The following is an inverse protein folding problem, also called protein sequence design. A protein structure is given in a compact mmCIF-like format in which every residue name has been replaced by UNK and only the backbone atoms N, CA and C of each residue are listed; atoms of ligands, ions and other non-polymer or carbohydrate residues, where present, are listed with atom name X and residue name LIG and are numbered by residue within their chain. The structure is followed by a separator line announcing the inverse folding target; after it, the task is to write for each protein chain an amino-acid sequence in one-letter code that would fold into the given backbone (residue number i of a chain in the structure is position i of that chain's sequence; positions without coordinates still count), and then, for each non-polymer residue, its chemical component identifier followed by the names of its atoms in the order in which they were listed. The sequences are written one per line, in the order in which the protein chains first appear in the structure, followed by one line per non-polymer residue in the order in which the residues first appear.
data_IF_437155901822
#
_entry.id   IF_437155901822
#
_cell.length_a   1.000
_cell.length_b   1.000
_cell.length_c   1.000
_cell.angle_alpha   90.00
_cell.angle_beta   90.00
_cell.angle_gamma   90.00
#
_symmetry.space_group_name_H-M   'P 1'
#
loop_
_entity.id
_entity.type
_entity.pdbx_description
1 polymer ?
#
# COMPACT_ATOMS: atom_id res chain seq x y z
N UNK A 1 50.68 15.42 -23.10
CA UNK A 1 48.92 15.72 -23.64
C UNK A 1 48.34 14.68 -23.87
N UNK A 2 47.83 14.08 -22.61
CA UNK A 2 47.45 13.19 -22.26
C UNK A 2 45.45 13.98 -21.93
N UNK A 3 44.27 13.11 -22.97
CA UNK A 3 43.13 13.40 -22.53
C UNK A 3 42.23 12.03 -22.64
N UNK A 4 42.57 11.88 -21.03
CA UNK A 4 41.77 10.83 -20.92
C UNK A 4 40.34 11.26 -20.60
N UNK A 5 39.64 10.34 -21.62
CA UNK A 5 37.91 10.52 -21.62
C UNK A 5 37.54 9.56 -20.52
N UNK A 6 36.86 10.28 -18.83
CA UNK A 6 36.48 9.41 -17.75
C UNK A 6 34.80 9.61 -18.29
N UNK A 7 34.11 8.02 -17.96
CA UNK A 7 32.78 7.72 -18.36
C UNK A 7 32.04 8.49 -17.15
N UNK A 8 30.62 8.40 -16.99
CA UNK A 8 29.74 9.12 -16.60
C UNK A 8 29.02 7.92 -15.39
N UNK A 9 29.87 7.92 -14.60
CA UNK A 9 29.31 6.74 -13.09
C UNK A 9 29.62 6.72 -12.24
N UNK A 10 30.09 7.98 -11.72
CA UNK A 10 30.26 8.49 -10.09
C UNK A 10 29.50 9.75 -9.40
N UNK A 11 28.54 9.91 -10.39
CA UNK A 11 27.52 10.88 -9.89
C UNK A 11 26.80 10.56 -9.46
N UNK A 12 26.48 9.77 -7.80
CA UNK A 12 25.04 9.72 -7.20
C UNK A 12 25.75 9.21 -5.80
N UNK A 13 26.83 10.00 -5.38
CA UNK A 13 26.61 9.65 -3.86
C UNK A 13 27.34 11.05 -3.54
N UNK A 14 27.53 11.22 -2.14
CA UNK A 14 27.26 12.25 -1.72
C UNK A 14 26.88 14.10 -2.22
N UNK A 15 25.61 14.39 -2.10
CA UNK A 15 25.40 15.83 -1.30
C UNK A 15 24.73 15.99 0.11
N UNK A 16 25.43 16.48 0.91
CA UNK A 16 24.91 17.84 1.88
C UNK A 16 23.76 17.57 3.12
N UNK A 17 23.68 16.77 3.91
CA UNK A 17 23.40 18.11 4.94
C UNK A 17 23.51 19.28 4.28
N UNK A 18 22.48 20.12 5.14
CA UNK A 18 22.76 21.04 5.51
C UNK A 18 20.87 21.71 5.98
N UNK A 19 20.66 22.03 6.96
CA UNK A 19 20.14 22.95 7.80
C UNK A 19 19.24 24.42 7.22
N UNK A 20 18.19 24.21 6.90
CA UNK A 20 17.34 25.61 7.30
C UNK A 20 15.99 25.27 8.00
N UNK A 21 16.34 26.23 8.69
CA UNK A 21 14.86 26.67 9.49
C UNK A 21 14.09 27.70 8.74
N UNK A 22 13.15 27.81 8.10
CA UNK A 22 12.52 29.14 8.24
C UNK A 22 11.74 29.62 9.59
N UNK A 23 12.51 30.53 10.56
CA UNK A 23 12.07 31.58 11.19
C UNK A 23 10.50 32.01 10.57
N UNK A 24 9.63 31.76 10.90
CA UNK A 24 8.44 32.76 10.81
C UNK A 24 7.60 32.80 11.95
N UNK A 25 8.00 34.05 12.62
CA UNK A 25 7.46 34.23 13.77
C UNK A 25 5.90 34.61 13.65
N UNK A 26 5.31 33.77 13.90
CA UNK A 26 3.56 33.97 14.21
C UNK A 26 3.39 33.16 15.62
N UNK A 27 3.61 34.41 16.28
CA UNK A 27 2.64 34.92 17.58
C UNK A 27 1.25 34.36 17.57
N UNK A 28 0.87 33.22 18.12
CA UNK A 28 -0.73 33.07 17.92
C UNK A 28 -0.77 31.93 19.10
N UNK A 29 -1.55 31.93 20.17
CA UNK A 29 -2.57 31.22 21.08
C UNK A 29 -2.34 30.34 20.81
N UNK A 30 -1.94 28.80 21.69
CA UNK A 30 -2.24 27.48 21.61
C UNK A 30 -3.45 26.95 21.19
N UNK A 31 -3.03 26.70 19.75
CA UNK A 31 -4.47 26.17 19.40
C UNK A 31 -4.52 24.70 19.06
N UNK A 32 -5.36 23.94 19.47
CA UNK A 32 -5.82 22.56 18.33
C UNK A 32 -5.91 22.43 17.58
N UNK A 33 -5.42 21.66 16.54
CA UNK A 33 -5.34 21.34 15.31
C UNK A 33 -6.24 19.67 14.45
N UNK A 34 -7.39 19.88 14.28
CA UNK A 34 -7.75 18.53 14.19
C UNK A 34 -7.17 17.75 13.34
N UNK A 35 -7.05 16.40 13.45
CA UNK A 35 -5.95 15.85 12.13
C UNK A 35 -7.29 15.99 10.99
N UNK A 36 -6.58 16.05 10.00
CA UNK A 36 -7.72 16.42 9.20
C UNK A 36 -7.86 14.37 8.47
N UNK A 37 -9.07 13.72 8.30
CA UNK A 37 -9.14 12.92 8.21
C UNK A 37 -9.03 12.22 6.96
N UNK A 38 -8.99 13.17 5.57
CA UNK A 38 -8.71 12.90 4.18
C UNK A 38 -7.09 11.93 4.28
N UNK A 39 -6.53 12.43 5.04
CA UNK A 39 -5.33 11.70 5.05
C UNK A 39 -5.29 10.43 5.58
N UNK A 40 -6.60 10.18 6.06
CA UNK A 40 -6.31 8.45 6.72
C UNK A 40 -7.26 7.47 5.90
N UNK A 41 -6.55 6.30 5.96
CA UNK A 41 -6.85 5.06 5.31
C UNK A 41 -7.33 4.12 6.11
N UNK A 42 -7.28 4.33 7.43
CA UNK A 42 -7.60 3.52 8.83
C UNK A 42 -8.82 4.56 9.43
N UNK A 43 -9.48 4.12 9.94
CA UNK A 43 -10.47 5.12 10.83
C UNK A 43 -9.95 4.60 12.14
N UNK A 44 -9.47 3.62 12.50
CA UNK A 44 -8.68 3.57 13.91
C UNK A 44 -7.75 4.29 14.29
N UNK A 45 -6.63 4.49 13.35
CA UNK A 45 -5.59 5.33 13.60
C UNK A 45 -5.63 6.44 13.37
N UNK A 46 -6.89 7.22 12.36
CA UNK A 46 -7.62 8.32 12.40
C UNK A 46 -8.37 8.74 14.51
N UNK A 47 -8.82 7.92 14.40
CA UNK A 47 -9.23 7.83 16.29
C UNK A 47 -8.01 8.13 16.64
N UNK A 48 -7.29 7.25 17.04
CA UNK A 48 -5.80 7.44 17.97
C UNK A 48 -5.29 8.29 17.69
N UNK A 49 -4.75 8.75 16.27
CA UNK A 49 -4.19 9.99 16.27
C UNK A 49 -4.79 11.26 17.04
N UNK A 50 -6.44 11.70 16.90
CA UNK A 50 -7.17 12.37 17.26
C UNK A 50 -7.43 12.45 19.14
N UNK A 51 -6.91 11.11 19.22
CA UNK A 51 -7.32 11.15 20.65
C UNK A 51 -5.90 11.55 21.44
N UNK A 52 -4.80 11.53 20.76
CA UNK A 52 -3.25 11.74 21.01
C UNK A 52 -3.43 12.88 21.31
N UNK A 53 -3.79 13.60 19.87
CA UNK A 53 -3.47 15.44 20.29
C UNK A 53 -4.34 15.69 21.28
N UNK A 54 -5.28 15.46 21.45
CA UNK A 54 -6.62 16.19 22.66
C UNK A 54 -5.79 15.65 23.88
N UNK A 55 -5.30 13.95 23.80
CA UNK A 55 -4.35 14.16 25.36
C UNK A 55 -3.02 15.25 25.46
N UNK A 56 -3.00 15.50 24.45
CA UNK A 56 -1.17 16.33 24.54
C UNK A 56 -2.03 17.83 25.03
N UNK A 57 -2.94 17.94 24.19
CA UNK A 57 -3.39 19.65 24.48
C UNK A 57 -4.33 19.47 25.89
N UNK A 58 -4.58 18.31 26.43
CA UNK A 58 -5.60 18.58 27.62
C UNK A 58 -5.44 17.46 28.43
N UNK A 59 -4.61 17.33 29.36
CA UNK A 59 -4.16 16.28 30.87
C UNK A 59 -4.99 15.53 30.59
N UNK A 60 -6.80 16.04 30.78
CA UNK A 60 -7.57 15.88 30.99
C UNK A 60 -8.20 14.71 30.33
N UNK A 61 -8.03 14.98 28.98
CA UNK A 61 -8.71 14.15 27.72
C UNK A 61 -8.57 12.55 28.04
N UNK A 62 -9.20 11.54 28.45
CA UNK A 62 -8.99 9.95 28.50
C UNK A 62 -10.03 9.22 27.87
N UNK A 63 -9.77 7.98 27.81
CA UNK A 63 -10.93 7.13 26.75
C UNK A 63 -12.17 7.25 27.45
N UNK A 64 -12.33 6.92 28.76
CA UNK A 64 -13.49 7.48 29.04
C UNK A 64 -14.08 8.71 28.48
N UNK A 65 -13.41 9.99 28.63
CA UNK A 65 -13.97 11.40 28.81
C UNK A 65 -14.62 11.00 27.03
N UNK A 66 -13.61 10.46 26.10
CA UNK A 66 -14.08 10.44 24.98
C UNK A 66 -15.53 9.80 24.49
N UNK A 67 -15.30 8.72 25.20
CA UNK A 67 -16.51 7.44 25.24
C UNK A 67 -17.80 8.23 25.68
N UNK A 68 -17.91 8.94 26.53
CA UNK A 68 -18.81 9.70 27.02
C UNK A 68 -18.98 11.00 25.81
N UNK A 69 -18.48 11.50 25.71
CA UNK A 69 -18.32 13.01 24.33
C UNK A 69 -19.21 12.24 23.31
N UNK A 70 -19.00 11.06 22.81
CA UNK A 70 -19.39 10.52 22.18
C UNK A 70 -21.26 9.51 21.89
N UNK A 71 -21.21 9.67 23.54
CA UNK A 71 -22.61 9.35 24.13
C UNK A 71 -23.02 7.85 24.11
N UNK A 72 -21.62 7.05 24.27
CA UNK A 72 -21.43 5.63 24.77
C UNK A 72 -21.82 5.32 26.35
N UNK A 73 -22.44 4.63 26.69
CA UNK A 73 -22.40 3.89 27.75
C UNK A 73 -21.21 3.34 28.74
N UNK A 74 -20.93 2.79 27.63
CA UNK A 74 -19.24 2.19 27.83
C UNK A 74 -18.39 3.04 27.53
N UNK A 75 -17.51 3.40 29.42
CA UNK A 75 -16.42 3.87 29.45
C UNK A 75 -14.90 3.38 28.74
N UNK A 76 -14.96 2.45 28.12
CA UNK A 76 -14.11 1.50 27.15
C UNK A 76 -14.04 1.72 25.67
N UNK A 77 -15.14 2.24 25.27
CA UNK A 77 -15.48 1.84 23.69
C UNK A 77 -14.77 2.98 23.27
N UNK A 78 -14.76 3.65 22.96
CA UNK A 78 -13.57 4.23 22.14
C UNK A 78 -12.12 3.51 21.90
N UNK A 79 -11.57 3.37 23.78
CA UNK A 79 -10.20 2.38 23.67
C UNK A 79 -10.48 0.86 22.61
N UNK A 80 -11.41 0.35 23.03
CA UNK A 80 -11.78 -1.01 22.74
C UNK A 80 -11.47 -0.76 20.53
N UNK A 81 -12.49 0.17 20.34
CA UNK A 81 -12.45 0.92 18.65
C UNK A 81 -11.09 0.81 18.39
N UNK A 82 -10.25 1.87 19.22
CA UNK A 82 -8.61 1.86 18.60
C UNK A 82 -7.46 0.72 18.71
N UNK A 83 -8.24 -0.10 19.86
CA UNK A 83 -6.99 -0.94 19.89
C UNK A 83 -7.98 -2.18 18.55
N UNK A 84 -8.70 -1.97 17.56
CA UNK A 84 -9.27 -2.69 17.26
C UNK A 84 -10.17 -4.49 17.57
N UNK A 85 -10.64 -4.09 19.11
CA UNK A 85 -10.98 -5.05 20.17
C UNK A 85 -12.66 -5.05 19.62
N UNK A 86 -12.91 -4.06 19.11
CA UNK A 86 -14.67 -3.63 18.63
C UNK A 86 -15.08 -2.90 17.55
N UNK A 87 -15.89 -3.12 16.64
CA UNK A 87 -16.21 -2.53 14.96
C UNK A 87 -17.35 -1.56 15.50
N UNK A 88 -17.68 -0.59 14.32
CA UNK A 88 -18.65 0.25 14.68
C UNK A 88 -19.76 -0.01 14.37
N UNK A 89 -20.70 0.04 14.64
CA UNK A 89 -21.99 0.23 13.89
C UNK A 89 -22.35 1.50 13.57
N UNK A 90 -23.53 1.42 12.26
CA UNK A 90 -23.90 2.41 12.32
C UNK A 90 -24.48 4.00 12.66
N UNK A 91 -24.98 3.56 13.99
CA UNK A 91 -25.48 4.31 14.93
C UNK A 91 -24.18 4.60 15.83
N UNK A 92 -23.16 4.10 16.05
CA UNK A 92 -21.70 4.36 16.53
C UNK A 92 -21.14 5.24 16.07
N UNK A 93 -21.30 5.08 14.44
CA UNK A 93 -20.28 6.14 13.41
C UNK A 93 -21.19 7.63 13.77
N UNK A 94 -22.47 7.69 13.48
CA UNK A 94 -23.14 8.68 13.97
C UNK A 94 -22.53 9.68 14.54
N UNK A 95 -22.84 8.69 16.11
CA UNK A 95 -22.61 9.48 16.62
C UNK A 95 -20.99 9.81 17.53
N UNK A 96 -20.24 8.99 16.63
CA UNK A 96 -18.44 9.61 16.37
C UNK A 96 -18.63 10.65 15.70
N UNK A 97 -19.11 10.79 14.52
CA UNK A 97 -19.12 12.23 13.64
C UNK A 97 -19.51 12.91 14.39
N UNK A 98 -20.77 13.29 15.46
CA UNK A 98 -21.21 14.50 15.80
C UNK A 98 -19.97 14.84 17.12
N UNK A 99 -19.59 13.41 17.57
CA UNK A 99 -18.45 13.96 18.84
C UNK A 99 -17.29 14.63 18.40
N UNK A 100 -16.70 14.65 16.99
CA UNK A 100 -15.81 14.86 16.30
C UNK A 100 -16.46 15.98 15.59
N UNK A 101 -17.75 16.77 15.83
CA UNK A 101 -17.85 17.67 15.39
C UNK A 101 -17.71 17.92 13.24
N UNK A 102 -17.90 16.48 13.18
CA UNK A 102 -17.21 16.38 11.56
C UNK A 102 -18.52 17.29 10.55
N UNK A 103 -18.12 18.19 10.02
CA UNK A 103 -18.53 18.60 8.57
C UNK A 103 -19.32 17.65 7.75
N UNK A 104 -20.23 17.95 7.15
CA UNK A 104 -20.78 17.03 6.08
C UNK A 104 -20.03 16.00 5.02
N UNK A 105 -19.31 16.70 4.50
CA UNK A 105 -18.06 15.90 3.91
C UNK A 105 -17.35 15.04 4.55
N UNK A 106 -16.59 15.36 6.07
CA UNK A 106 -15.78 14.46 6.53
C UNK A 106 -16.55 13.56 6.94
N UNK A 107 -17.86 13.29 7.47
CA UNK A 107 -18.99 12.68 8.30
C UNK A 107 -18.86 11.61 7.08
N UNK A 108 -19.43 12.19 5.72
CA UNK A 108 -19.76 11.33 4.70
C UNK A 108 -17.94 10.39 4.51
N UNK A 109 -16.83 11.06 4.69
CA UNK A 109 -15.52 10.59 4.56
C UNK A 109 -15.50 9.30 5.52
N UNK A 110 -15.52 9.55 6.22
CA UNK A 110 -15.77 8.67 7.77
C UNK A 110 -16.38 7.51 7.66
N UNK A 111 -17.96 7.65 7.48
CA UNK A 111 -18.85 7.06 7.58
C UNK A 111 -18.05 5.87 6.40
N UNK A 112 -17.95 6.16 5.16
CA UNK A 112 -17.07 5.26 3.86
C UNK A 112 -15.74 4.64 4.37
N UNK A 113 -14.96 4.87 5.02
CA UNK A 113 -13.54 4.58 5.64
C UNK A 113 -13.67 3.71 6.70
N UNK A 114 -14.86 4.01 7.53
CA UNK A 114 -15.75 2.54 8.65
C UNK A 114 -16.02 1.38 7.59
N UNK A 115 -17.08 1.90 7.00
CA UNK A 115 -17.17 0.76 5.92
C UNK A 115 -16.52 -0.48 5.27
N UNK A 116 -15.10 0.84 4.16
CA UNK A 116 -13.93 0.09 3.88
C UNK A 116 -13.21 -0.55 4.38
N UNK A 117 -12.89 -0.10 5.79
CA UNK A 117 -11.99 -1.28 6.88
C UNK A 117 -12.73 -2.17 7.20
N UNK A 118 -14.21 -2.24 7.95
CA UNK A 118 -15.25 -3.47 8.13
C UNK A 118 -15.62 -4.33 6.91
N UNK A 119 -15.45 -4.24 5.57
CA UNK A 119 -16.23 -4.85 4.91
C UNK A 119 -15.16 -6.23 4.68
N UNK A 120 -16.40 -7.44 4.74
CA UNK A 120 -15.73 -8.49 4.86
C UNK A 120 -15.27 -9.37 2.89
N UNK A 121 -15.88 -9.00 1.86
CA UNK A 121 -15.73 -9.13 0.80
C UNK A 121 -14.97 -7.91 -0.15
N UNK A 122 -14.59 -8.70 -0.78
CA UNK A 122 -13.72 -7.53 -2.10
C UNK A 122 -14.80 -6.45 -3.00
N UNK A 123 -16.06 -7.23 -3.20
CA UNK A 123 -17.04 -5.93 -3.83
C UNK A 123 -17.36 -5.04 -2.92
N UNK A 124 -17.82 -5.59 -1.89
CA UNK A 124 -17.97 -4.41 -0.92
C UNK A 124 -17.17 -3.62 -0.59
N UNK A 125 -15.98 -4.09 -0.67
CA UNK A 125 -14.88 -3.11 0.02
C UNK A 125 -14.29 -1.87 -1.19
N UNK A 126 -14.60 -2.56 -2.28
CA UNK A 126 -14.15 -1.79 -3.72
C UNK A 126 -15.31 -0.42 -3.69
N UNK A 127 -16.04 -1.01 -3.27
CA UNK A 127 -17.54 -0.07 -3.61
C UNK A 127 -17.30 1.34 -2.29
N UNK A 128 -16.92 1.13 -1.23
CA UNK A 128 -16.75 1.93 -0.54
C UNK A 128 -15.59 2.60 -0.83
N UNK A 129 -14.77 1.78 -1.44
CA UNK A 129 -13.23 2.47 -2.35
C UNK A 129 -13.49 3.57 -2.82
N UNK A 130 -14.32 3.42 -3.94
CA UNK A 130 -14.97 4.30 -4.85
C UNK A 130 -15.35 5.55 -4.22
N UNK A 131 -16.42 5.14 -3.26
CA UNK A 131 -16.98 6.32 -2.94
C UNK A 131 -15.99 7.25 -2.03
N UNK A 132 -15.46 6.77 -1.34
CA UNK A 132 -13.52 7.62 -0.47
C UNK A 132 -13.11 8.38 -1.79
N UNK A 133 -12.88 8.05 -2.71
CA UNK A 133 -12.19 8.66 -3.84
C UNK A 133 -13.51 9.58 -4.90
N UNK A 134 -14.02 9.16 -4.92
CA UNK A 134 -15.10 10.49 -5.21
C UNK A 134 -15.40 11.61 -4.19
N UNK A 135 -15.02 11.76 -2.90
CA UNK A 135 -14.81 12.28 -1.91
C UNK A 135 -13.71 13.50 -1.78
N UNK A 136 -13.84 14.36 -2.59
CA UNK A 136 -12.91 15.51 -2.71
C UNK A 136 -12.19 16.38 -1.14
N UNK A 137 -11.18 16.35 -0.96
CA UNK A 137 -10.52 16.95 0.18
C UNK A 137 -10.67 18.18 -0.19
N UNK A 138 -10.37 19.27 0.87
CA UNK A 138 -10.56 20.98 0.87
C UNK A 138 -8.87 21.18 0.81
N UNK A 139 -8.06 20.39 0.98
CA UNK A 139 -6.96 20.95 0.95
C UNK A 139 -6.00 20.11 -0.23
N UNK A 140 -4.79 20.88 -0.99
CA UNK A 140 -3.85 20.10 -1.83
C UNK A 140 -3.47 19.17 -1.10
N UNK A 141 -2.58 18.96 0.02
CA UNK A 141 -1.86 18.21 0.23
C UNK A 141 -3.10 16.77 0.36
N UNK A 142 -4.12 16.70 1.06
CA UNK A 142 -4.73 15.95 0.83
C UNK A 142 -5.30 15.41 -0.29
N UNK A 143 -5.40 16.08 -1.34
CA UNK A 143 -5.56 15.94 -3.05
C UNK A 143 -4.25 14.88 -3.42
N UNK A 144 -3.23 15.87 -3.49
CA UNK A 144 -2.18 14.75 -3.69
C UNK A 144 -1.88 13.78 -3.01
N UNK A 145 -1.99 13.19 -1.72
CA UNK A 145 -1.98 12.17 -0.93
C UNK A 145 -2.99 11.36 -1.55
N UNK A 146 -3.99 11.67 -1.64
CA UNK A 146 -5.24 10.92 -2.19
C UNK A 146 -5.02 10.38 -4.04
N UNK A 147 -4.36 11.48 -4.46
CA UNK A 147 -3.98 11.31 -6.01
C UNK A 147 -2.75 9.74 -5.86
N UNK A 148 -2.03 10.21 -5.22
CA UNK A 148 -0.89 9.37 -4.89
C UNK A 148 -1.59 7.11 -4.94
N UNK A 149 -2.56 7.44 -3.95
CA UNK A 149 -2.92 6.62 -3.38
C UNK A 149 -3.85 5.47 -4.38
N UNK A 150 -4.31 6.53 -5.26
CA UNK A 150 -5.24 6.33 -6.30
C UNK A 150 -4.45 5.47 -7.52
N UNK A 151 -3.65 6.26 -7.62
CA UNK A 151 -2.34 5.63 -8.61
C UNK A 151 -1.77 4.21 -8.55
N UNK A 152 -1.05 4.49 -6.70
CA UNK A 152 -0.80 3.20 -6.28
C UNK A 152 -1.91 1.82 -6.28
N UNK A 153 -3.10 1.96 -6.13
CA UNK A 153 -4.27 1.03 -6.16
C UNK A 153 -4.40 0.44 -7.41
N UNK A 154 -4.72 1.31 -8.46
CA UNK A 154 -4.71 1.40 -9.87
C UNK A 154 -3.54 0.55 -10.28
N UNK A 155 -2.60 0.69 -10.43
CA UNK A 155 -1.33 0.07 -10.56
C UNK A 155 -1.43 -1.44 -9.94
N UNK A 156 -1.69 -2.01 -8.51
CA UNK A 156 -1.71 -3.09 -7.88
C UNK A 156 -2.89 -3.76 -8.50
N UNK A 157 -4.21 -2.99 -9.03
CA UNK A 157 -5.23 -3.59 -9.19
C UNK A 157 -5.33 -4.99 -10.08
N UNK A 158 -4.20 -4.64 -11.38
CA UNK A 158 -4.16 -5.95 -11.79
C UNK A 158 -2.73 -6.67 -11.56
N UNK A 159 -2.25 -7.51 -11.40
CA UNK A 159 -0.95 -8.58 -11.82
C UNK A 159 -0.07 -7.99 -12.53
N UNK A 160 -0.91 -8.03 -13.59
CA UNK A 160 -0.26 -7.66 -15.03
C UNK A 160 0.59 -6.20 -15.05
N UNK A 161 0.17 -5.60 -14.85
CA UNK A 161 0.59 -3.91 -14.34
C UNK A 161 2.41 -4.48 -13.91
N UNK A 162 2.60 -4.78 -12.97
CA UNK A 162 3.71 -4.95 -12.55
C UNK A 162 4.60 -5.91 -13.74
N UNK A 163 4.12 -6.95 -14.26
CA UNK A 163 4.89 -7.92 -15.27
C UNK A 163 5.33 -6.89 -16.73
N UNK A 164 4.31 -6.27 -16.84
CA UNK A 164 4.24 -5.50 -18.04
C UNK A 164 5.46 -4.42 -18.26
N UNK A 165 5.49 -4.19 -16.53
CA UNK A 165 6.26 -2.87 -16.24
C UNK A 165 7.48 -3.41 -16.48
N UNK A 166 7.96 -4.99 -16.13
CA UNK A 166 8.90 -5.21 -15.85
C UNK A 166 9.55 -5.97 -17.58
N UNK A 167 8.62 -6.17 -18.63
CA UNK A 167 8.59 -6.83 -19.49
C UNK A 167 9.16 -5.50 -20.44
N UNK A 168 8.26 -4.06 -20.13
CA UNK A 168 9.20 -2.87 -20.96
C UNK A 168 10.43 -2.61 -21.16
N UNK A 169 11.36 -2.98 -19.41
CA UNK A 169 12.64 -2.82 -19.05
C UNK A 169 13.35 -3.91 -19.69
N UNK A 170 12.95 -5.54 -19.90
CA UNK A 170 13.84 -5.97 -20.27
C UNK A 170 13.37 -6.45 -22.20
N UNK A 171 12.71 -5.84 -22.66
CA UNK A 171 12.07 -5.69 -24.18
C UNK A 171 11.74 -4.72 -24.95
N UNK A 172 12.12 -3.18 -24.42
CA UNK A 172 11.65 -1.93 -24.60
C UNK A 172 11.25 -1.76 -26.62
N UNK A 173 11.58 -2.73 -27.24
CA UNK A 173 11.43 -2.72 -28.81
C UNK A 173 9.70 -3.10 -28.87
N UNK A 174 9.48 -4.93 -28.30
CA UNK A 174 8.53 -5.39 -27.97
C UNK A 174 7.78 -4.49 -27.19
N UNK A 175 7.53 -3.33 -26.88
CA UNK A 175 6.58 -2.74 -26.35
C UNK A 175 5.34 -2.03 -27.32
N UNK A 176 5.83 -1.82 -28.70
CA UNK A 176 5.67 -1.17 -29.43
C UNK A 176 4.55 -2.02 -30.07
N UNK A 177 4.48 -3.57 -29.74
CA UNK A 177 3.40 -4.20 -30.05
C UNK A 177 2.62 -4.98 -29.22
N UNK A 178 1.48 -4.07 -28.88
CA UNK A 178 0.50 -5.13 -27.74
C UNK A 178 0.05 -6.04 -27.66
N UNK A 179 0.16 -6.73 -29.34
CA UNK A 179 0.12 -8.32 -29.48
C UNK A 179 0.76 -9.02 -28.79
N UNK A 180 2.49 -8.68 -29.15
CA UNK A 180 3.04 -9.65 -28.80
C UNK A 180 3.83 -9.34 -28.05
N UNK A 181 3.69 -7.95 -26.92
CA UNK A 181 3.86 -8.02 -25.20
C UNK A 181 2.62 -8.81 -24.22
N UNK A 182 1.52 -8.64 -24.91
CA UNK A 182 0.46 -10.20 -24.58
C UNK A 182 0.78 -11.48 -24.25
N UNK A 183 1.19 -11.97 -25.25
CA UNK A 183 1.75 -12.98 -25.26
C UNK A 183 2.80 -13.07 -24.26
N UNK A 184 4.24 -12.38 -24.40
CA UNK A 184 5.19 -12.72 -23.24
C UNK A 184 4.75 -12.61 -22.08
N UNK A 185 3.51 -11.83 -21.36
CA UNK A 185 3.23 -12.50 -19.82
C UNK A 185 2.76 -13.87 -20.09
N UNK A 186 2.83 -14.43 -18.65
CA UNK A 186 2.49 -15.34 -18.45
C UNK A 186 1.34 -15.42 -17.38
N UNK A 187 0.62 -15.96 -17.72
CA UNK A 187 -0.42 -16.41 -18.48
C UNK A 187 -0.30 -15.12 -19.44
N UNK A 188 -1.14 -15.78 -20.76
CA UNK A 188 -0.67 -14.34 -21.88
C UNK A 188 -2.21 -13.82 -21.13
N UNK A 189 -1.92 -12.75 -21.54
CA UNK A 189 -2.87 -11.71 -21.37
C UNK A 189 -3.72 -11.25 -22.91
N UNK A 190 -4.99 -9.99 -22.98
CA UNK A 190 -5.72 -9.62 -23.78
C UNK A 190 -4.68 -8.37 -24.36
N UNK A 191 -4.65 -8.44 -26.05
CA UNK A 191 -3.53 -7.15 -26.22
C UNK A 191 -4.06 -6.02 -25.76
N UNK A 192 -5.44 -5.75 -26.07
CA UNK A 192 -5.98 -4.64 -24.90
C UNK A 192 -5.85 -4.47 -23.77
N UNK A 193 -5.80 -5.45 -22.87
CA UNK A 193 -4.94 -5.27 -21.44
C UNK A 193 -3.85 -4.75 -21.45
N UNK A 194 -2.67 -5.40 -22.35
CA UNK A 194 -1.39 -4.38 -22.37
C UNK A 194 -1.52 -3.04 -22.36
N UNK A 195 -2.02 -3.21 -23.80
CA UNK A 195 -2.89 -1.59 -24.14
C UNK A 195 -2.84 -1.08 -23.04
N UNK A 196 -3.98 -0.91 -21.74
CA UNK A 196 -4.09 -0.37 -20.82
C UNK A 196 -3.51 0.05 -19.63
N UNK A 197 -2.66 -0.87 -19.49
CA UNK A 197 -1.51 -1.27 -18.78
C UNK A 197 -0.42 -0.31 -18.97
N UNK A 198 -0.06 0.21 -20.53
CA UNK A 198 0.49 0.66 -20.78
C UNK A 198 0.22 2.53 -20.26
N UNK A 199 -0.83 3.05 -20.90
CA UNK A 199 -1.73 3.93 -20.84
C UNK A 199 -1.59 3.78 -19.45
N UNK A 200 -1.48 3.23 -18.29
CA UNK A 200 -1.51 3.04 -17.03
C UNK A 200 -0.47 3.52 -16.87
N UNK A 201 0.59 2.98 -16.96
CA UNK A 201 1.99 3.45 -16.95
C UNK A 201 2.91 4.81 -17.01
N UNK A 202 2.37 5.14 -17.97
CA UNK A 202 2.85 6.35 -18.84
C UNK A 202 1.88 7.58 -17.77
N UNK A 203 0.27 7.38 -17.93
CA UNK A 203 -0.17 8.34 -16.74
C UNK A 203 0.18 8.30 -15.42
N UNK A 204 0.97 7.37 -14.89
CA UNK A 204 1.12 7.22 -13.78
C UNK A 204 3.00 7.56 -13.53
N UNK A 205 3.58 8.00 -14.90
CA UNK A 205 5.23 8.12 -14.74
C UNK A 205 5.95 7.04 -14.53
N UNK A 206 5.78 6.13 -14.21
CA UNK A 206 6.57 4.27 -14.18
C UNK A 206 7.06 4.52 -15.53
N UNK A 207 6.63 4.92 -17.05
CA UNK A 207 7.13 4.68 -18.08
C UNK A 207 7.53 6.09 -18.67
N UNK A 208 8.07 5.91 -19.56
CA UNK A 208 8.39 7.28 -20.65
C UNK A 208 8.42 7.04 -22.26
N UNK A 209 7.54 7.49 -22.99
CA UNK A 209 7.72 7.61 -24.46
C UNK A 209 9.07 8.31 -24.78
N UNK A 210 10.40 7.93 -25.29
CA UNK A 210 11.43 8.40 -25.57
C UNK A 210 11.59 8.03 -27.23
N UNK A 211 12.03 8.44 -28.68
CA UNK A 211 12.26 8.33 -29.39
C UNK A 211 11.24 6.92 -30.04
N UNK A 212 10.12 7.33 -30.01
CA UNK A 212 9.14 6.16 -30.47
C UNK A 212 9.48 4.66 -29.42
N UNK A 213 10.55 4.57 -28.45
CA UNK A 213 10.42 3.41 -27.35
C UNK A 213 10.10 3.70 -26.16
N UNK A 214 9.57 2.66 -25.45
CA UNK A 214 9.48 2.98 -23.82
C UNK A 214 10.40 2.52 -23.15
N UNK A 215 10.53 3.26 -22.06
CA UNK A 215 12.04 3.31 -21.10
C UNK A 215 11.07 3.26 -19.80
N UNK A 216 11.69 2.56 -18.46
CA UNK A 216 11.39 2.33 -17.11
C UNK A 216 11.85 4.25 -17.00
N UNK A 217 11.02 4.67 -16.01
CA UNK A 217 11.23 5.68 -14.60
C UNK A 217 11.75 5.51 -14.04
N UNK A 218 12.69 6.34 -12.88
CA UNK A 218 13.13 5.87 -11.77
C UNK A 218 11.97 6.14 -11.03
N UNK A 219 10.65 6.84 -11.29
CA UNK A 219 9.28 6.99 -10.25
C UNK A 219 9.52 5.54 -9.13
N UNK A 220 10.16 5.28 -7.80
CA UNK A 220 9.39 4.51 -7.31
C UNK A 220 7.88 4.98 -7.04
N UNK A 221 6.75 4.11 -6.83
CA UNK A 221 5.78 4.00 -6.61
C UNK A 221 6.11 3.49 -5.21
N UNK A 222 6.50 3.99 -4.26
CA UNK A 222 6.32 3.58 -2.62
C UNK A 222 5.21 3.01 -2.55
N UNK A 223 5.49 1.65 -2.08
CA UNK A 223 3.87 0.67 -1.38
C UNK A 223 4.16 1.55 0.01
N UNK A 224 2.98 2.70 0.13
CA UNK A 224 2.92 3.37 1.69
C UNK A 224 1.91 2.53 2.60
N UNK A 225 2.28 2.97 3.49
CA UNK A 225 1.61 2.01 5.02
C UNK A 225 -0.06 2.11 5.04
N UNK A 226 -0.33 2.36 3.91
CA UNK A 226 -2.20 2.73 4.12
C UNK A 226 -2.79 2.31 2.77
N UNK A 227 -2.23 2.34 1.81
CA UNK A 227 -2.71 2.17 0.98
C UNK A 227 -2.90 0.19 0.37
N UNK A 228 -1.82 0.01 1.34
CA UNK A 228 -1.01 -1.46 1.18
C UNK A 228 -2.32 -2.45 1.76
N UNK A 229 -3.28 -2.31 2.27
CA UNK A 229 -4.67 -3.69 1.97
C UNK A 229 -4.87 -3.96 0.99
N UNK A 230 -6.22 -2.96 0.20
CA UNK A 230 -6.86 -3.45 -0.71
C UNK A 230 -6.24 -4.00 -1.97
N UNK A 231 -5.60 -3.08 -2.70
CA UNK A 231 -4.86 -3.13 -3.88
C UNK A 231 -3.46 -4.41 -3.90
N UNK A 232 -2.81 -4.70 -2.81
CA UNK A 232 -1.82 -5.39 -2.45
C UNK A 232 -2.39 -6.49 -2.13
N UNK A 233 -3.41 -6.67 -0.91
CA UNK A 233 -4.31 -7.93 -0.64
C UNK A 233 -4.44 -8.60 -2.40
N UNK A 234 -5.42 -7.62 -3.47
CA UNK A 234 -5.57 -8.14 -4.55
C UNK A 234 -4.86 -8.92 -5.39
N UNK A 235 -3.76 -7.80 -5.64
CA UNK A 235 -2.06 -8.55 -5.93
C UNK A 235 -1.78 -9.90 -5.51
N UNK A 236 -1.81 -9.96 -3.91
CA UNK A 236 -1.13 -11.06 -3.55
C UNK A 236 -2.17 -12.61 -3.79
N UNK A 237 -3.40 -12.07 -3.41
CA UNK A 237 -4.82 -13.19 -4.15
C UNK A 237 -4.01 -13.77 -5.53
N UNK A 238 -4.25 -12.60 -6.60
CA UNK A 238 -3.63 -12.96 -7.76
C UNK A 238 -2.75 -13.82 -8.15
N UNK A 239 -1.43 -13.42 -7.44
CA UNK A 239 -0.07 -14.05 -7.01
C UNK A 239 -0.01 -15.49 -7.03
N UNK A 240 -0.98 -16.11 -5.90
CA UNK A 240 -1.03 -17.09 -5.50
C UNK A 240 -2.28 -17.92 -6.57
N UNK A 241 -3.20 -17.27 -7.07
CA UNK A 241 -3.57 -18.06 -8.53
C UNK A 241 -2.70 -18.20 -9.33
N UNK A 242 -1.78 -17.37 -9.86
CA UNK A 242 -0.76 -17.39 -11.29
C UNK A 242 0.17 -18.70 -10.39
N UNK A 243 0.48 -18.61 -8.89
CA UNK A 243 1.52 -19.94 -8.60
C UNK A 243 0.70 -21.52 -8.71
N UNK A 244 -0.92 -21.14 -8.12
CA UNK A 244 -1.46 -22.57 -8.51
C UNK A 244 -1.44 -22.88 -9.92
N UNK A 245 -2.18 -22.21 -10.73
CA UNK A 245 -1.61 -22.31 -12.24
C UNK A 245 -0.15 -22.69 -12.45
N UNK A 246 0.78 -21.56 -12.29
CA UNK A 246 2.17 -22.32 -13.03
C UNK A 246 2.42 -23.98 -12.45
N UNK A 247 1.93 -24.38 -10.98
CA UNK A 247 2.28 -25.58 -10.33
C UNK A 247 1.32 -26.89 -11.19
N UNK A 248 0.27 -26.33 -12.15
CA UNK A 248 -0.27 -27.11 -13.25
C UNK A 248 0.30 -27.39 -14.68
N UNK A 249 0.48 -26.11 -14.92
CA UNK A 249 1.16 -25.84 -16.62
C UNK A 249 2.12 -25.68 -16.38
N UNK A 250 2.65 -25.29 -16.10
CA UNK A 250 4.51 -25.21 -16.53
C UNK A 250 5.46 -26.47 -16.15
N UNK A 251 6.32 -26.97 -16.66
CA UNK A 251 7.44 -28.09 -16.74
C UNK A 251 8.59 -27.97 -14.89
N UNK A 252 8.57 -28.96 -14.38
CA UNK A 252 9.17 -28.64 -13.08
C UNK A 252 10.55 -27.87 -13.34
N UNK A 253 11.25 -27.70 -14.47
CA UNK A 253 12.57 -27.06 -14.17
C UNK A 253 12.42 -25.39 -14.56
N UNK A 254 10.64 -25.18 -14.99
CA UNK A 254 10.45 -23.50 -15.06
C UNK A 254 9.45 -23.16 -13.43
N UNK A 255 9.50 -24.19 -12.96
CA UNK A 255 9.18 -22.99 -11.54
C UNK A 255 9.78 -23.89 -10.29
N UNK A 256 9.35 -23.35 -9.09
CA UNK A 256 10.06 -23.76 -8.07
C UNK A 256 9.30 -23.61 -6.60
N UNK A 257 8.19 -24.13 -6.76
CA UNK A 257 7.12 -24.22 -5.76
C UNK A 257 7.86 -25.58 -4.37
N UNK A 258 8.04 -25.05 -3.28
CA UNK A 258 8.32 -25.78 -2.15
C UNK A 258 7.30 -24.94 -0.71
N UNK A 259 7.38 -26.05 -0.02
CA UNK A 259 6.94 -25.89 1.17
C UNK A 259 7.20 -26.89 2.31
N UNK A 260 6.78 -26.14 3.29
CA UNK A 260 7.16 -26.80 4.80
C UNK A 260 5.68 -26.45 5.96
N UNK A 261 5.20 -27.71 6.34
CA UNK A 261 4.49 -27.84 7.86
C UNK A 261 5.50 -27.67 8.94
N UNK A 262 5.06 -26.30 9.82
CA UNK A 262 5.79 -26.65 10.88
C UNK A 262 5.01 -26.38 12.03
N UNK A 263 5.47 -26.79 13.21
CA UNK A 263 4.98 -26.95 15.06
C UNK A 263 5.77 -25.61 15.36
N UNK A 264 5.58 -24.38 15.29
CA UNK A 264 6.12 -23.04 15.94
C UNK A 264 5.83 -22.06 16.54
N UNK A 265 6.52 -21.51 17.95
CA UNK A 265 5.90 -20.79 18.92
C UNK A 265 5.73 -19.41 18.28
N UNK A 266 5.21 -17.93 18.94
CA UNK A 266 5.18 -17.09 18.10
C UNK A 266 6.66 -16.48 18.21
N UNK A 267 7.61 -16.97 19.24
CA UNK A 267 9.00 -16.22 19.14
C UNK A 267 10.02 -16.77 17.88
N UNK A 268 9.48 -18.31 17.37
CA UNK A 268 10.20 -18.91 16.49
C UNK A 268 9.39 -18.30 15.01
N UNK A 269 8.37 -18.31 15.27
CA UNK A 269 7.92 -16.76 14.19
C UNK A 269 7.94 -15.93 13.63
N UNK A 270 8.60 -14.72 14.65
CA UNK A 270 9.33 -13.95 14.50
C UNK A 270 10.60 -14.10 14.00
N UNK A 271 11.63 -14.79 14.65
CA UNK A 271 12.79 -15.17 13.77
C UNK A 271 12.44 -15.65 12.30
N UNK A 272 11.94 -15.93 12.13
CA UNK A 272 11.39 -16.69 10.82
C UNK A 272 11.05 -15.72 10.12
N UNK A 273 10.35 -14.26 10.46
CA UNK A 273 10.26 -13.57 9.53
C UNK A 273 11.33 -12.52 9.09
N UNK A 274 12.32 -12.16 10.21
CA UNK A 274 13.99 -11.90 9.92
C UNK A 274 14.46 -12.60 8.59
N UNK A 275 14.27 -14.13 8.98
CA UNK A 275 15.06 -14.77 7.74
C UNK A 275 14.42 -14.11 6.45
N UNK A 276 12.72 -14.49 6.37
CA UNK A 276 12.13 -14.16 5.10
C UNK A 276 12.69 -12.69 4.45
N UNK A 277 12.76 -11.65 5.50
CA UNK A 277 13.33 -10.66 5.45
C UNK A 277 14.67 -9.79 4.56
N UNK A 278 15.82 -11.04 4.99
CA UNK A 278 17.02 -10.96 5.37
C UNK A 278 17.14 -11.62 3.21
N UNK A 279 16.25 -12.99 3.18
CA UNK A 279 16.74 -13.69 2.25
C UNK A 279 15.80 -12.98 1.03
N UNK A 280 14.67 -11.80 1.19
CA UNK A 280 14.28 -10.80 0.22
C UNK A 280 15.09 -9.72 -0.25
N UNK A 281 16.06 -9.29 0.75
CA UNK A 281 17.12 -8.45 0.23
C UNK A 281 18.33 -8.92 -0.55
N UNK A 282 19.00 -10.45 -0.31
CA UNK A 282 19.57 -11.16 -0.85
C UNK A 282 19.33 -11.91 -2.25
N UNK A 283 18.14 -12.16 -2.30
CA UNK A 283 17.50 -12.37 -3.74
C UNK A 283 17.30 -11.11 -5.04
N UNK A 284 16.72 -10.37 -3.90
CA UNK A 284 17.26 -8.67 -4.82
C UNK A 284 18.46 -8.39 -5.43
N UNK A 285 19.36 -8.34 -4.12
CA UNK A 285 21.23 -7.93 -4.88
C UNK A 285 21.22 -9.40 -6.07
N UNK A 286 20.93 -10.40 -6.03
CA UNK A 286 21.58 -11.43 -7.11
C UNK A 286 20.57 -11.01 -8.67
N UNK A 287 19.11 -10.50 -8.21
CA UNK A 287 18.81 -9.71 -9.42
C UNK A 287 19.38 -8.21 -9.98
N UNK A 288 19.76 -7.52 -9.17
CA UNK A 288 20.30 -6.78 -9.49
C UNK A 288 21.37 -6.25 -10.26
N UNK A 289 22.33 -8.08 -10.01
CA UNK A 289 23.57 -7.98 -10.35
C UNK A 289 23.69 -8.59 -11.85
N UNK A 290 22.54 -9.53 -12.00
CA UNK A 290 22.13 -9.81 -13.36
C UNK A 290 22.16 -9.18 -14.72
N UNK A 291 22.66 -9.14 -15.63
CA UNK A 291 22.63 -8.25 -16.28
C UNK A 291 22.43 -8.98 -17.91
N UNK A 292 21.89 -10.27 -17.82
CA UNK A 292 21.46 -11.07 -18.94
C UNK A 292 20.38 -11.68 -18.38
N UNK A 293 18.84 -10.46 -18.00
CA UNK A 293 17.93 -11.47 -17.85
C UNK A 293 16.62 -11.87 -19.02
N UNK A 294 16.19 -12.59 -18.66
CA UNK A 294 15.35 -12.81 -20.33
C UNK A 294 13.80 -13.48 -19.87
N UNK A 295 14.14 -13.56 -18.62
CA UNK A 295 11.95 -13.68 -18.13
C UNK A 295 12.15 -12.82 -16.73
N UNK A 296 10.59 -12.49 -17.01
CA UNK A 296 10.09 -12.14 -15.51
C UNK A 296 9.59 -12.95 -14.51
N UNK A 297 10.20 -13.06 -13.31
CA UNK A 297 9.66 -14.11 -12.26
C UNK A 297 9.12 -13.25 -11.44
N UNK A 298 8.16 -13.83 -11.16
CA UNK A 298 7.06 -13.52 -9.65
C UNK A 298 7.53 -14.29 -8.54
N UNK A 299 8.13 -13.81 -7.18
CA UNK A 299 8.65 -14.94 -6.21
C UNK A 299 7.42 -14.46 -5.29
N UNK A 300 7.35 -15.11 -4.20
CA UNK A 300 5.98 -14.78 -3.34
C UNK A 300 6.65 -15.68 -1.99
N UNK A 301 6.57 -14.99 -0.73
CA UNK A 301 6.59 -15.88 0.80
C UNK A 301 5.55 -15.81 1.08
N UNK A 302 4.98 -17.15 2.10
CA UNK A 302 3.81 -17.35 2.31
C UNK A 302 4.10 -17.85 3.69
N UNK A 303 3.86 -17.40 4.83
CA UNK A 303 3.77 -17.91 6.01
C UNK A 303 2.51 -17.34 6.73
N UNK A 304 1.94 -18.36 7.30
CA UNK A 304 0.73 -18.41 7.89
C UNK A 304 0.02 -19.41 8.67
N UNK A 305 -0.60 -19.17 9.71
CA UNK A 305 -1.10 -20.43 10.57
C UNK A 305 -2.43 -20.78 9.69
N UNK A 306 -2.11 -22.17 9.99
CA UNK A 306 -3.14 -23.32 9.13
C UNK A 306 -3.70 -24.13 10.33
N UNK A 307 -3.82 -23.61 11.42
CA UNK A 307 -4.48 -24.66 12.38
C UNK A 307 -4.65 -22.89 13.75
N UNK A 308 -5.42 -23.46 14.63
CA UNK A 308 -6.05 -22.53 15.54
C UNK A 308 -4.91 -23.00 16.67
N UNK A 309 -4.98 -22.08 17.59
CA UNK A 309 -4.11 -22.39 19.18
C UNK A 309 -5.18 -23.19 20.22
N UNK A 310 -4.77 -24.46 20.32
CA UNK A 310 -5.58 -25.60 21.57
C UNK A 310 -5.61 -24.95 22.61
N UNK A 311 -6.37 -24.92 23.08
CA UNK A 311 -6.90 -24.64 24.62
C UNK A 311 -5.52 -25.33 25.64
N UNK A 312 -4.62 -24.38 25.98
CA UNK A 312 -4.11 -24.92 27.03
C UNK A 312 -4.88 -24.77 28.06
N UNK A 313 -5.42 -26.08 28.34
CA UNK A 313 -6.29 -26.36 30.14
C UNK A 313 -4.89 -26.21 31.05
N UNK A 314 -4.80 -24.86 31.82
CA UNK A 314 -4.21 -24.49 32.74
C UNK A 314 -4.97 -25.97 34.39
#
# INVERSE_FOLDING_TARGET
MRHNYRSPAEDLILFRLLTFLPISCKLSTGGWTMPNIFNYHDYRKFLGDYYSENKTSRSTFSYQNFSRKAGFSSKSFMFNVIKGIKNLSRASVVKICEALELSKTEASYFENLVYFNQALNFTERNFYYEKLNAIHPVTAEAGNARRLRKDQYEFYSKWYHVVVRSLIDLYPDEAKNYSQLAKMVYPAIKPKQAQKSIELLLRLGLIEKKNGVYKINSKILSTGNEVESLAIQHFHLACMELASKALRELPRDKRNISGLTLGISPKAYGEICEIILSTQQKILEIAEKDTDSDSVYQFNFQLFPVSHTGRRNQ
#
